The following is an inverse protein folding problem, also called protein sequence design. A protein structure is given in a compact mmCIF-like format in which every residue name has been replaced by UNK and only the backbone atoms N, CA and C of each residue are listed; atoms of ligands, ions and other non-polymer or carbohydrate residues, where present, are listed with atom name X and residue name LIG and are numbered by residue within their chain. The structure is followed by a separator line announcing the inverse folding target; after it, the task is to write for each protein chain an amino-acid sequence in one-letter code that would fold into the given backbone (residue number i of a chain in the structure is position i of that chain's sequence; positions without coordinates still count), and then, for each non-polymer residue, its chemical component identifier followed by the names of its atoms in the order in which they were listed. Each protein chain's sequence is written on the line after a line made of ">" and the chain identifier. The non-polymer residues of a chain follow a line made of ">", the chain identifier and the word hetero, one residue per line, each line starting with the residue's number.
data_IF_800324325093
#
_entry.id   IF_800324325093
#
_cell.length_a   1.000
_cell.length_b   1.000
_cell.length_c   1.000
_cell.angle_alpha   90.00
_cell.angle_beta   90.00
_cell.angle_gamma   90.00
#
_symmetry.space_group_name_H-M   'P 1'
#
loop_
_entity.id
_entity.type
_entity.pdbx_description
1 polymer ?
#
# COMPACT_ATOMS: atom_id res chain seq x y z
N UNK A 1 -16.27 36.96 -20.83
CA UNK A 1 -15.33 37.17 -19.38
C UNK A 1 -16.19 35.64 -18.75
N UNK A 2 -16.18 34.40 -19.06
CA UNK A 2 -16.65 33.78 -18.35
C UNK A 2 -15.65 32.65 -17.17
N UNK A 3 -15.76 33.15 -16.21
CA UNK A 3 -14.91 32.24 -14.79
C UNK A 3 -15.42 30.56 -14.55
N UNK A 4 -14.93 29.72 -15.07
CA UNK A 4 -14.96 28.56 -14.93
C UNK A 4 -14.25 27.93 -13.48
N UNK A 5 -15.48 27.82 -12.54
CA UNK A 5 -15.29 27.44 -11.22
C UNK A 5 -14.36 26.49 -11.25
N UNK A 6 -13.40 25.88 -11.10
CA UNK A 6 -12.82 24.57 -10.97
C UNK A 6 -13.22 24.15 -9.83
N UNK A 7 -14.43 23.20 -9.43
CA UNK A 7 -14.61 22.55 -8.04
C UNK A 7 -13.51 21.35 -7.83
N UNK A 8 -12.70 21.99 -6.81
CA UNK A 8 -11.99 20.79 -6.43
C UNK A 8 -12.45 19.70 -5.60
N UNK A 9 -12.78 18.98 -6.13
CA UNK A 9 -13.24 17.74 -5.30
C UNK A 9 -12.09 16.84 -4.88
N UNK A 10 -11.72 17.16 -3.54
CA UNK A 10 -10.58 16.47 -3.25
C UNK A 10 -11.02 15.24 -2.41
N UNK A 11 -11.90 13.87 -2.99
CA UNK A 11 -12.19 12.81 -2.91
C UNK A 11 -11.50 12.09 -1.86
N UNK A 12 -12.17 12.12 -0.54
CA UNK A 12 -11.49 11.02 0.21
C UNK A 12 -11.75 9.55 -0.16
N UNK A 13 -11.75 9.01 -0.70
CA UNK A 13 -12.04 8.09 -1.54
C UNK A 13 -10.97 6.52 -0.95
N UNK A 14 -11.26 6.12 -0.08
CA UNK A 14 -10.61 5.17 -0.18
C UNK A 14 -11.05 3.89 -1.31
N UNK A 15 -10.12 4.47 -2.28
CA UNK A 15 -10.64 3.64 -3.69
C UNK A 15 -10.11 2.33 -2.69
N UNK A 16 -11.12 1.27 -3.44
CA UNK A 16 -11.00 -0.27 -3.62
C UNK A 16 -9.57 -0.96 -4.57
N UNK A 17 -8.75 -0.67 -3.83
CA UNK A 17 -7.67 -1.07 -4.77
C UNK A 17 -7.10 -2.42 -4.67
N UNK A 18 -7.38 -3.21 -5.92
CA UNK A 18 -7.35 -4.10 -6.48
C UNK A 18 -5.93 -4.97 -6.74
N UNK A 19 -5.41 -6.11 -6.91
CA UNK A 19 -4.13 -6.38 -7.20
C UNK A 19 -3.94 -6.60 -8.86
N UNK A 20 -4.75 -5.93 -9.41
CA UNK A 20 -4.89 -5.54 -10.87
C UNK A 20 -4.11 -3.81 -10.46
N UNK A 21 -4.93 -2.94 -9.93
CA UNK A 21 -4.25 -1.83 -9.64
C UNK A 21 -3.46 -1.92 -9.36
N UNK A 22 -2.77 -2.73 -8.13
CA UNK A 22 -1.33 -2.88 -7.62
C UNK A 22 -0.15 -3.14 -8.91
N UNK A 23 -0.54 -4.02 -10.06
CA UNK A 23 0.09 -4.69 -10.89
C UNK A 23 0.12 -3.71 -12.22
N UNK A 24 -0.63 -2.70 -12.33
CA UNK A 24 -0.62 -1.14 -13.21
C UNK A 24 1.10 -0.44 -12.74
N UNK A 25 0.77 -0.19 -11.75
CA UNK A 25 2.21 0.50 -11.13
C UNK A 25 3.37 0.18 -11.51
N UNK A 26 3.22 -1.77 -11.41
CA UNK A 26 4.82 -2.21 -11.57
C UNK A 26 5.35 -2.33 -12.87
N UNK A 27 6.73 -1.45 -12.44
CA UNK A 27 7.86 -1.18 -12.94
C UNK A 27 7.48 0.44 -14.09
N UNK A 28 6.20 0.73 -13.74
CA UNK A 28 6.34 2.34 -14.43
C UNK A 28 6.74 3.03 -13.61
N UNK A 29 7.40 4.26 -14.33
CA UNK A 29 7.63 5.08 -13.66
C UNK A 29 6.99 6.58 -13.12
N UNK A 30 7.28 6.65 -12.10
CA UNK A 30 6.63 7.96 -10.97
C UNK A 30 7.27 9.31 -11.07
N UNK A 31 6.69 10.14 -11.24
CA UNK A 31 7.15 11.22 -10.81
C UNK A 31 7.94 11.60 -9.75
N UNK A 32 7.15 10.85 -8.96
CA UNK A 32 7.64 10.74 -7.09
C UNK A 32 6.60 9.78 -6.43
N UNK A 33 7.62 9.35 -5.37
CA UNK A 33 7.39 8.08 -4.61
C UNK A 33 5.74 8.62 -4.54
N UNK A 34 5.03 7.32 -4.52
CA UNK A 34 3.24 7.71 -4.21
C UNK A 34 3.24 6.62 -3.03
N UNK A 35 1.85 7.00 -2.62
CA UNK A 35 1.70 6.34 -0.69
C UNK A 35 0.21 6.14 -0.44
N UNK A 36 -0.04 4.64 -1.04
CA UNK A 36 -1.44 4.61 -1.25
C UNK A 36 -1.64 3.53 -0.12
N UNK A 37 -3.18 4.31 0.65
CA UNK A 37 -3.45 3.62 1.59
C UNK A 37 -4.71 2.64 1.23
N UNK A 38 -4.18 1.60 1.73
CA UNK A 38 -4.88 0.29 1.81
C UNK A 38 -6.01 -0.44 2.61
N UNK A 39 -5.99 0.54 4.14
CA UNK A 39 -6.75 0.23 4.75
C UNK A 39 -6.22 -0.51 6.25
N UNK A 40 -6.70 -0.74 7.35
CA UNK A 40 -5.47 -1.09 8.35
C UNK A 40 -4.61 -0.81 8.35
N UNK A 41 -3.82 0.58 8.36
CA UNK A 41 -2.74 0.81 8.23
C UNK A 41 -1.74 0.33 7.40
N UNK A 42 -2.28 -0.61 6.62
CA UNK A 42 -1.11 -0.95 5.07
C UNK A 42 -1.20 -0.10 3.79
N UNK A 43 -0.02 0.00 3.60
CA UNK A 43 0.38 1.00 2.63
C UNK A 43 0.79 0.30 1.22
N UNK A 44 0.42 0.71 0.34
CA UNK A 44 1.62 0.32 -0.98
C UNK A 44 2.19 1.72 -1.44
N UNK A 45 3.66 1.28 -1.06
CA UNK A 45 4.86 2.50 -1.60
C UNK A 45 5.05 1.99 -3.15
N UNK A 46 4.61 3.09 -4.30
CA UNK A 46 5.41 2.88 -5.63
C UNK A 46 6.77 3.78 -5.35
N UNK A 47 7.95 3.33 -6.04
CA UNK A 47 8.92 4.05 -6.10
C UNK A 47 8.68 4.69 -7.29
N UNK A 48 9.82 5.77 -7.27
CA UNK A 48 9.87 6.31 -9.00
C UNK A 48 10.02 5.35 -9.78
N UNK A 49 10.91 3.77 -9.33
CA UNK A 49 11.22 3.24 -10.64
C UNK A 49 10.25 2.59 -10.94
N UNK A 50 8.79 2.44 -10.12
CA UNK A 50 7.33 1.64 -10.04
C UNK A 50 7.81 0.25 -9.31
N UNK A 51 8.29 0.30 -8.73
CA UNK A 51 8.90 -1.15 -7.80
C UNK A 51 7.69 -0.51 -6.52
N UNK A 52 6.74 -1.71 -6.27
CA UNK A 52 5.43 -2.18 -5.56
C UNK A 52 5.56 -2.52 -4.04
N UNK A 53 5.89 -1.47 -3.12
CA UNK A 53 6.29 -2.22 -2.02
C UNK A 53 5.29 -2.07 -0.98
N UNK A 54 4.75 -3.47 0.12
CA UNK A 54 3.90 -3.10 0.96
C UNK A 54 4.26 -2.89 2.63
N UNK A 55 3.85 -1.89 2.94
CA UNK A 55 4.18 -1.13 4.21
C UNK A 55 3.09 -1.51 5.30
N UNK A 56 3.69 -1.69 6.85
CA UNK A 56 2.46 -1.33 7.72
C UNK A 56 2.97 -0.53 8.41
N UNK A 57 2.64 0.55 8.96
CA UNK A 57 2.24 1.51 9.67
C UNK A 57 2.11 1.58 11.25
N UNK A 58 3.05 1.45 11.81
CA UNK A 58 2.81 1.38 13.68
C UNK A 58 3.60 2.12 14.41
N UNK A 59 2.72 2.02 16.04
CA UNK A 59 3.75 3.49 16.68
C UNK A 59 4.32 2.33 17.43
N UNK A 60 5.83 2.61 17.44
CA UNK A 60 6.78 2.50 18.42
C UNK A 60 7.38 3.50 19.01
N UNK A 61 7.30 3.06 20.52
CA UNK A 61 7.62 4.32 21.78
C UNK A 61 7.11 5.51 21.13
N UNK A 62 5.80 5.82 20.89
CA UNK A 62 5.28 6.62 20.62
C UNK A 62 5.31 7.59 19.13
N UNK A 63 6.38 6.84 18.15
CA UNK A 63 6.76 7.56 17.22
C UNK A 63 5.77 6.32 15.80
N UNK A 64 5.60 7.34 15.15
CA UNK A 64 5.29 6.24 13.85
C UNK A 64 6.49 5.94 13.39
N UNK A 65 6.31 4.16 13.12
CA UNK A 65 7.65 3.75 12.09
C UNK A 65 6.50 2.98 11.52
N UNK A 66 7.65 2.31 10.24
CA UNK A 66 7.22 1.37 9.33
C UNK A 66 7.77 0.46 8.89
N UNK A 67 7.12 -0.82 8.57
CA UNK A 67 7.64 -2.48 8.54
C UNK A 67 7.30 -2.24 7.47
N UNK A 68 8.35 -3.14 6.15
CA UNK A 68 8.17 -3.54 5.17
C UNK A 68 7.67 -5.20 5.35
N UNK A 69 6.67 -5.10 4.87
CA UNK A 69 5.57 -6.51 4.77
C UNK A 69 6.17 -7.65 3.05
N UNK A 70 6.11 -6.91 2.11
CA UNK A 70 7.16 -7.54 1.67
C UNK A 70 6.59 -7.00 0.05
N UNK A 71 7.25 -7.39 -1.25
CA UNK A 71 7.03 -6.50 -2.35
C UNK A 71 6.00 -7.54 -3.56
N UNK A 72 5.67 -6.60 -4.28
CA UNK A 72 5.11 -7.36 -5.25
C UNK A 72 5.73 -7.34 -6.53
N UNK A 73 6.01 -8.31 -6.81
CA UNK A 73 6.95 -8.72 -8.58
C UNK A 73 6.76 -9.11 -9.29
N UNK A 74 4.68 -8.79 -9.85
CA UNK A 74 4.39 -8.89 -10.92
C UNK A 74 3.99 -10.36 -11.12
N UNK A 75 3.63 -11.09 -11.96
CA UNK A 75 3.26 -12.30 -12.79
C UNK A 75 4.28 -13.23 -13.05
N UNK A 76 4.09 -14.53 -13.53
CA UNK A 76 5.13 -15.44 -14.20
C UNK A 76 3.82 -15.68 -15.46
N UNK A 77 4.76 -16.50 -16.31
CA UNK A 77 4.15 -16.69 -17.95
C UNK A 77 3.12 -17.57 -17.41
N UNK A 78 3.02 -18.45 -16.19
CA UNK A 78 1.64 -18.95 -15.85
C UNK A 78 0.37 -18.14 -14.98
N UNK A 79 0.44 -16.83 -14.71
CA UNK A 79 -0.60 -15.71 -14.17
C UNK A 79 -0.15 -16.09 -12.78
N UNK A 80 0.80 -16.69 -11.97
CA UNK A 80 1.16 -16.94 -10.87
C UNK A 80 1.70 -15.90 -10.07
N UNK A 81 0.93 -14.95 -9.24
CA UNK A 81 2.05 -13.89 -8.78
C UNK A 81 3.59 -14.26 -7.99
N UNK A 82 3.96 -13.33 -8.32
CA UNK A 82 5.72 -13.67 -7.84
C UNK A 82 5.64 -11.83 -6.48
N UNK A 83 6.27 -12.97 -5.86
CA UNK A 83 6.65 -11.91 -4.45
C UNK A 83 5.47 -11.90 -3.97
N UNK A 84 4.77 -10.48 -2.54
CA UNK A 84 3.75 -10.81 -1.97
C UNK A 84 2.48 -10.48 -3.00
N UNK A 85 1.54 -10.73 -3.03
CA UNK A 85 0.35 -10.08 -3.37
C UNK A 85 -0.38 -9.42 -1.85
N UNK A 86 -1.09 -8.67 -2.68
CA UNK A 86 -2.55 -7.83 -2.09
C UNK A 86 -2.98 -8.72 -0.59
N UNK A 87 -3.58 -9.68 -1.16
CA UNK A 87 -4.68 -10.14 -0.26
C UNK A 87 -3.32 -10.81 0.84
N UNK A 88 -2.33 -11.72 0.36
CA UNK A 88 -1.42 -12.02 1.55
C UNK A 88 -0.75 -10.80 2.24
N UNK A 89 -0.88 -9.70 1.70
CA UNK A 89 -0.37 -8.33 2.45
C UNK A 89 -1.21 -7.69 3.42
N UNK A 90 -2.29 -7.93 2.97
CA UNK A 90 -3.75 -8.03 4.24
C UNK A 90 -3.61 -8.98 5.12
N UNK A 91 -3.36 -9.65 4.96
CA UNK A 91 -3.14 -10.96 6.24
C UNK A 91 -2.13 -10.78 6.86
N UNK A 92 -1.11 -10.62 6.43
CA UNK A 92 0.26 -10.19 7.28
C UNK A 92 -0.29 -8.82 8.21
N UNK A 93 -0.47 -7.50 7.33
CA UNK A 93 -1.16 -6.85 7.94
C UNK A 93 -1.94 -6.45 9.62
N UNK A 94 -2.89 -7.65 9.72
CA UNK A 94 -4.11 -8.34 10.24
C UNK A 94 -3.13 -8.55 11.32
N UNK A 95 -2.33 -10.01 10.83
CA UNK A 95 -1.23 -10.39 11.44
C UNK A 95 -0.16 -9.75 12.59
N UNK A 96 0.21 -8.88 12.09
CA UNK A 96 1.50 -7.92 12.61
C UNK A 96 0.47 -7.33 14.16
N UNK A 97 -1.27 -6.45 13.64
CA UNK A 97 -1.54 -5.95 14.14
C UNK A 97 -2.10 -6.99 15.98
N UNK A 98 -2.57 -7.84 15.26
CA UNK A 98 -3.11 -9.46 16.56
C UNK A 98 -1.60 -9.80 17.28
N UNK A 99 -0.22 -9.73 16.48
CA UNK A 99 0.63 -9.56 17.60
C UNK A 99 0.93 -8.79 18.07
N UNK A 100 1.19 -7.42 17.74
CA UNK A 100 1.81 -6.07 18.64
C UNK A 100 0.63 -5.89 19.59
N UNK A 101 -0.38 -6.43 19.76
CA UNK A 101 -1.72 -6.37 20.64
C UNK A 101 -1.19 -7.45 22.02
N UNK A 102 -0.99 -8.74 21.52
CA UNK A 102 -0.58 -9.76 22.48
C UNK A 102 0.52 -9.04 23.47
N UNK A 103 1.83 -8.52 22.51
CA UNK A 103 2.72 -8.16 23.30
C UNK A 103 2.67 -6.94 24.42
N UNK A 104 1.75 -6.51 24.33
CA UNK A 104 1.17 -4.82 25.82
C UNK A 104 0.42 -5.42 26.52
N UNK A 105 0.17 -6.90 27.28
CA UNK A 105 -0.06 -7.44 27.86
C UNK A 105 0.79 -8.41 29.00
N UNK A 106 2.06 -7.72 29.12
CA UNK A 106 2.98 -8.25 30.08
C UNK A 106 3.23 -7.33 31.13
#
# INVERSE_FOLDING_TARGET
>A
MNKTNKATHKKNSTENITQSTVHQFLGKEQEKQLELALGNNLYLFVTKIGSCIFKYRYNYNGKLSWMTLGQYMGKDKLNRILGLSLDEARIKAIEFNLGARQSKHI
#
